data_IF_431285110978
#
_entry.id   IF_431285110978
#
_cell.length_a   1.000
_cell.length_b   1.000
_cell.length_c   1.000
_cell.angle_alpha   90.00
_cell.angle_beta   90.00
_cell.angle_gamma   90.00
#
_symmetry.space_group_name_H-M   'P 1'
#
loop_
_entity.id
_entity.type
_entity.pdbx_description
1 polymer ?
#
# COMPACT_ATOMS: atom_id res chain seq x y z
N UNK A 1 5.23 -17.68 3.22
CA UNK A 1 5.07 -17.33 1.90
C UNK A 1 6.66 -16.78 1.92
N UNK A 2 7.59 -17.26 0.90
CA UNK A 2 8.71 -16.15 0.45
C UNK A 2 8.37 -15.19 -0.04
N UNK A 3 9.16 -14.00 0.23
CA UNK A 3 9.11 -12.78 -0.24
C UNK A 3 8.49 -12.22 -2.09
N UNK A 4 7.75 -12.42 -2.20
CA UNK A 4 7.67 -12.08 -4.09
C UNK A 4 8.92 -11.32 -4.54
N UNK A 5 9.33 -10.46 -3.91
CA UNK A 5 10.13 -9.33 -4.04
C UNK A 5 11.51 -9.70 -3.02
N UNK A 6 12.15 -9.98 -4.05
CA UNK A 6 13.81 -10.46 -2.70
C UNK A 6 13.78 -8.75 -2.24
N UNK A 7 13.69 -7.79 -2.93
CA UNK A 7 13.88 -5.99 -2.46
C UNK A 7 12.74 -5.39 -1.29
N UNK A 8 11.78 -6.18 -1.38
CA UNK A 8 10.25 -5.91 -0.60
C UNK A 8 10.10 -6.80 0.71
N UNK A 9 9.34 -6.06 1.66
CA UNK A 9 9.05 -6.37 2.99
C UNK A 9 7.72 -7.04 3.16
N UNK A 10 6.63 -6.42 2.38
CA UNK A 10 5.32 -6.11 2.69
C UNK A 10 4.78 -6.29 1.48
N UNK A 11 4.73 -7.40 0.10
CA UNK A 11 4.17 -7.46 -0.72
C UNK A 11 3.47 -9.22 -0.41
N UNK A 12 1.86 -8.84 -1.14
CA UNK A 12 0.97 -10.04 -0.99
C UNK A 12 -0.17 -9.74 -1.53
N UNK A 13 -0.83 -10.73 -2.20
CA UNK A 13 -1.73 -10.55 -3.05
C UNK A 13 -3.43 -9.61 -1.48
N UNK A 14 -3.97 -9.07 -2.34
CA UNK A 14 -5.24 -8.23 -1.33
C UNK A 14 -6.11 -10.02 -1.09
N UNK A 15 -6.52 -10.20 -2.02
CA UNK A 15 -7.69 -11.21 -2.29
C UNK A 15 -6.81 -12.83 -2.20
N UNK A 16 -7.67 -13.75 -1.81
CA UNK A 16 -7.50 -15.13 -1.55
C UNK A 16 -7.23 -15.65 -2.71
N UNK A 17 -6.02 -16.69 -3.36
CA UNK A 17 -5.81 -17.51 -4.51
C UNK A 17 -6.01 -16.24 -6.07
N UNK A 18 -5.76 -15.26 -5.59
CA UNK A 18 -6.07 -13.73 -7.00
C UNK A 18 -4.90 -12.87 -6.76
N UNK A 19 -4.28 -13.10 -8.38
CA UNK A 19 -3.44 -12.22 -8.68
C UNK A 19 -4.25 -10.23 -9.15
N UNK A 20 -4.89 -10.07 -8.87
CA UNK A 20 -6.24 -8.97 -9.30
C UNK A 20 -5.68 -7.48 -8.51
N UNK A 21 -4.98 -8.00 -7.19
CA UNK A 21 -4.98 -6.69 -6.39
C UNK A 21 -3.59 -6.91 -5.67
N UNK A 22 -2.16 -6.68 -5.82
CA UNK A 22 -1.23 -6.95 -4.91
C UNK A 22 -0.50 -5.94 -4.41
N UNK A 23 -0.97 -6.00 -3.54
CA UNK A 23 -0.04 -4.59 -2.44
C UNK A 23 1.69 -5.25 -2.08
N UNK A 24 2.34 -3.69 -1.73
CA UNK A 24 3.77 -4.11 -1.58
C UNK A 24 4.34 -2.26 -0.94
N UNK A 25 5.51 -2.61 -0.07
CA UNK A 25 6.67 -1.38 -0.24
C UNK A 25 7.25 -1.22 -1.65
N UNK A 26 8.08 0.08 -1.72
CA UNK A 26 8.90 0.33 -2.66
C UNK A 26 9.31 -1.25 -3.35
N UNK A 27 9.58 -1.75 -4.62
CA UNK A 27 10.56 -2.94 -5.02
C UNK A 27 11.31 -1.64 -5.75
N UNK A 28 12.75 -1.33 -4.81
CA UNK A 28 14.27 -0.46 -5.62
C UNK A 28 14.22 -1.75 -6.64
N UNK A 29 14.63 -2.86 -6.46
CA UNK A 29 15.01 -3.75 -7.28
C UNK A 29 14.77 -5.13 -7.89
N UNK A 30 14.59 -5.22 -8.97
CA UNK A 30 13.12 -6.05 -9.23
C UNK A 30 14.14 -6.97 -11.02
N UNK A 31 14.29 -7.80 -10.39
CA UNK A 31 14.78 -9.25 -11.32
C UNK A 31 14.50 -9.79 -12.64
N UNK A 32 14.73 -10.18 -13.94
CA UNK A 32 14.35 -10.60 -14.94
C UNK A 32 13.32 -11.63 -14.62
N UNK A 33 13.51 -12.57 -13.26
CA UNK A 33 12.83 -13.91 -13.25
C UNK A 33 11.45 -13.27 -12.74
N UNK A 34 11.67 -12.28 -11.29
CA UNK A 34 10.62 -11.57 -10.61
C UNK A 34 9.65 -10.94 -12.08
N UNK A 35 10.37 -10.28 -12.78
CA UNK A 35 9.53 -9.78 -14.19
C UNK A 35 8.57 -10.52 -14.97
N UNK A 36 9.01 -11.81 -15.22
CA UNK A 36 8.70 -12.73 -16.22
C UNK A 36 7.41 -13.64 -15.28
N UNK A 37 7.81 -13.41 -13.31
CA UNK A 37 7.13 -13.79 -12.90
C UNK A 37 5.47 -13.34 -12.66
N UNK A 38 5.78 -11.59 -12.45
CA UNK A 38 4.90 -10.97 -12.96
C UNK A 38 4.03 -11.04 -14.14
N UNK A 39 4.49 -11.37 -14.85
CA UNK A 39 4.11 -11.52 -16.70
C UNK A 39 2.97 -12.44 -16.97
N UNK A 40 3.89 -13.79 -16.23
CA UNK A 40 2.72 -14.90 -16.46
C UNK A 40 1.61 -15.34 -14.99
N UNK A 41 1.89 -14.19 -14.34
CA UNK A 41 0.20 -13.95 -13.42
C UNK A 41 -0.21 -13.10 -13.89
N UNK A 42 0.38 -12.12 -14.68
CA UNK A 42 -1.09 -10.88 -15.62
C UNK A 42 -0.81 -9.98 -14.89
N UNK A 43 0.38 -9.62 -14.12
CA UNK A 43 0.28 -8.54 -13.32
C UNK A 43 0.51 -7.53 -14.24
N UNK A 44 -0.13 -6.62 -14.88
CA UNK A 44 0.50 -5.99 -16.10
C UNK A 44 0.83 -4.14 -15.64
N UNK A 45 -0.17 -3.57 -14.52
CA UNK A 45 -0.32 -1.98 -14.00
C UNK A 45 0.22 -2.28 -12.92
N UNK A 46 1.05 -0.99 -12.92
CA UNK A 46 1.98 -0.64 -11.77
C UNK A 46 1.29 0.96 -11.09
N UNK A 47 0.95 0.53 -9.88
CA UNK A 47 0.65 2.31 -9.42
C UNK A 47 1.09 2.36 -8.36
N UNK A 48 1.89 3.94 -8.18
CA UNK A 48 2.65 4.06 -7.61
C UNK A 48 2.12 4.91 -6.45
N UNK A 49 1.58 5.47 -5.25
CA UNK A 49 1.03 6.11 -4.58
C UNK A 49 2.13 7.48 -3.88
N UNK A 50 3.34 7.04 -4.67
CA UNK A 50 4.23 7.77 -3.76
C UNK A 50 4.57 9.77 -4.60
N UNK A 51 5.14 10.24 -3.84
CA UNK A 51 4.67 11.50 -3.97
C UNK A 51 6.21 11.99 -5.17
N UNK A 52 6.02 12.55 -5.97
CA UNK A 52 7.05 12.93 -6.67
C UNK A 52 9.17 12.96 -6.32
N UNK A 53 8.91 13.30 -5.21
CA UNK A 53 10.21 13.32 -4.55
C UNK A 53 10.76 12.16 -3.75
N UNK A 54 9.49 11.53 -3.22
CA UNK A 54 10.01 10.09 -3.04
C UNK A 54 10.59 8.87 -4.00
N UNK A 55 9.93 9.23 -5.03
CA UNK A 55 10.26 8.48 -6.43
C UNK A 55 11.82 8.73 -6.97
N UNK A 56 11.93 9.68 -7.15
CA UNK A 56 13.55 10.54 -7.30
C UNK A 56 14.13 9.74 -5.95
N UNK A 57 13.53 10.11 -4.87
CA UNK A 57 15.11 9.63 -3.85
C UNK A 57 14.92 8.26 -4.10
N UNK A 58 13.82 6.87 -4.19
CA UNK A 58 14.18 5.99 -4.16
C UNK A 58 13.19 5.31 -5.75
N UNK A 59 13.89 5.12 -6.74
CA UNK A 59 13.07 4.82 -8.05
C UNK A 59 13.07 3.63 -8.05
N UNK A 60 11.54 3.42 -8.60
CA UNK A 60 11.57 1.38 -9.19
C UNK A 60 11.29 1.25 -10.67
N UNK A 61 12.45 0.00 -10.14
CA UNK A 61 12.96 0.09 -11.99
C UNK A 61 11.55 -0.60 -12.59
N UNK A 62 10.27 -0.94 -12.85
CA UNK A 62 9.45 -1.21 -12.82
C UNK A 62 8.79 -0.08 -13.90
N UNK A 63 9.01 1.11 -13.22
CA UNK A 63 8.89 2.63 -14.16
C UNK A 63 9.22 2.17 -15.88
N UNK A 64 10.74 1.97 -15.86
CA UNK A 64 11.76 1.73 -16.94
C UNK A 64 11.24 0.35 -17.74
N UNK A 65 10.43 -0.12 -17.41
CA UNK A 65 10.06 -1.66 -18.35
C UNK A 65 8.75 -1.42 -19.17
N UNK A 66 8.66 -1.29 -20.27
CA UNK A 66 7.42 -1.79 -21.59
C UNK A 66 6.48 -2.15 -21.24
N UNK A 67 7.29 -3.29 -20.71
CA UNK A 67 6.43 -4.69 -20.49
C UNK A 67 4.99 -4.57 -19.27
N UNK A 68 5.18 -3.22 -18.81
CA UNK A 68 4.00 -2.27 -17.62
C UNK A 68 3.25 -1.62 -17.86
N UNK A 69 2.47 -1.40 -17.84
CA UNK A 69 1.36 -0.19 -17.33
C UNK A 69 1.60 0.88 -15.99
N UNK A 70 2.92 1.32 -16.41
CA UNK A 70 3.75 2.63 -14.60
C UNK A 70 2.08 3.71 -14.69
N UNK A 71 1.69 3.52 -13.52
CA UNK A 71 1.04 5.00 -13.21
C UNK A 71 1.22 5.27 -12.13
N UNK A 72 1.69 6.63 -11.69
CA UNK A 72 2.35 7.59 -10.93
C UNK A 72 0.78 7.85 -10.60
N UNK A 73 0.40 8.07 -9.30
CA UNK A 73 -0.73 8.54 -8.70
C UNK A 73 -0.69 8.58 -7.20
N UNK A 74 0.05 9.69 -7.11
CA UNK A 74 0.27 10.28 -5.68
C UNK A 74 -0.91 10.44 -4.70
N UNK A 75 -0.92 9.56 -3.59
CA UNK A 75 -2.10 9.77 -2.72
C UNK A 75 -2.02 11.40 -2.10
N UNK A 76 -3.01 11.75 -1.73
CA UNK A 76 -3.12 13.21 -1.10
C UNK A 76 -2.74 12.88 0.88
N UNK A 77 -1.70 13.57 1.38
CA UNK A 77 -1.23 13.43 2.43
C UNK A 77 -0.56 12.18 2.72
N UNK A 78 -0.20 11.29 4.15
CA UNK A 78 -0.05 10.52 4.12
C UNK A 78 1.65 10.47 4.05
N UNK A 79 2.73 11.08 3.92
CA UNK A 79 4.19 11.37 3.57
C UNK A 79 4.93 11.90 4.88
N UNK A 80 3.87 12.78 5.76
CA UNK A 80 4.31 12.83 7.01
C UNK A 80 4.06 12.14 8.10
N UNK A 81 4.66 11.73 9.05
CA UNK A 81 4.63 11.36 10.19
C UNK A 81 3.82 11.85 11.19
N UNK A 82 2.71 11.26 11.47
CA UNK A 82 1.60 12.05 12.71
C UNK A 82 2.30 12.21 13.78
N UNK A 83 1.64 13.23 14.55
CA UNK A 83 2.44 14.01 16.02
C UNK A 83 2.55 12.56 17.19
N UNK A 84 0.93 12.12 16.71
CA UNK A 84 0.41 11.68 18.34
C UNK A 84 -0.16 10.76 17.57
N UNK A 85 -0.60 9.10 18.17
CA UNK A 85 -1.40 8.00 17.89
C UNK A 85 -2.44 8.50 17.63
N UNK A 86 -3.39 9.55 17.99
CA UNK A 86 -4.68 10.04 17.44
C UNK A 86 -4.71 10.54 16.56
N UNK A 87 -3.83 11.20 15.72
CA UNK A 87 -4.16 11.96 14.12
C UNK A 87 -3.59 11.03 13.40
N UNK A 88 -3.53 9.94 13.40
CA UNK A 88 -3.15 8.34 12.60
C UNK A 88 -4.24 8.61 11.81
N UNK A 89 -5.52 8.29 12.51
CA UNK A 89 -6.34 8.00 11.62
C UNK A 89 -7.39 9.14 10.76
N UNK A 90 -6.86 10.45 11.52
CA UNK A 90 -7.23 11.63 11.16
C UNK A 90 -6.55 11.65 9.55
N UNK A 91 -4.98 11.30 9.55
CA UNK A 91 -4.54 11.07 8.33
C UNK A 91 -4.93 10.71 7.16
N UNK A 92 -5.56 9.14 7.69
CA UNK A 92 -6.04 8.47 6.88
C UNK A 92 -7.40 8.87 6.27
N UNK A 93 -7.84 9.86 6.53
CA UNK A 93 -9.35 10.53 6.90
C UNK A 93 -9.12 11.36 5.47
N UNK A 94 -7.91 12.20 6.15
CA UNK A 94 -7.40 13.42 4.66
C UNK A 94 -7.02 12.39 3.52
N UNK A 95 -6.84 11.13 3.28
CA UNK A 95 -6.44 10.41 2.03
C UNK A 95 -7.90 10.09 1.14
N UNK A 96 -9.03 10.25 1.89
CA UNK A 96 -10.20 9.86 1.44
C UNK A 96 -10.87 11.06 0.46
N UNK A 97 -10.10 11.43 -0.24
CA UNK A 97 -10.50 13.07 -1.58
C UNK A 97 -10.83 12.11 -2.92
N UNK A 98 -11.14 13.06 -3.97
CA UNK A 98 -11.27 12.61 -5.18
C UNK A 98 -10.35 12.21 -5.76
N UNK A 99 -8.74 12.26 -5.17
CA UNK A 99 -7.64 11.57 -5.75
C UNK A 99 -7.54 10.19 -5.20
N UNK A 100 -8.36 9.76 -4.18
CA UNK A 100 -8.68 8.35 -3.44
C UNK A 100 -9.47 7.49 -5.06
N UNK A 101 -10.40 8.68 -4.86
CA UNK A 101 -11.72 7.46 -5.96
C UNK A 101 -10.65 7.23 -7.56
N UNK A 102 -9.70 8.13 -7.64
CA UNK A 102 -9.42 8.07 -9.08
C UNK A 102 -8.25 7.15 -8.86
N UNK A 103 -7.97 6.76 -8.08
CA UNK A 103 -6.85 5.27 -7.62
C UNK A 103 -7.38 4.20 -7.43
N UNK A 104 -9.06 4.22 -6.99
CA UNK A 104 -9.79 3.10 -6.78
C UNK A 104 -9.79 2.42 -7.97
N UNK A 105 -10.28 3.43 -8.90
CA UNK A 105 -11.10 3.18 -10.16
C UNK A 105 -9.88 2.74 -11.12
N UNK A 106 -8.51 3.49 -10.91
CA UNK A 106 -7.57 3.08 -11.90
C UNK A 106 -7.21 1.59 -11.75
N UNK A 107 -7.37 0.67 -10.23
CA UNK A 107 -6.86 -0.41 -9.68
C UNK A 107 -7.69 -0.94 -10.11
N UNK A 108 -9.52 -0.82 -9.71
CA UNK A 108 -10.65 -1.93 -10.39
C UNK A 108 -10.53 -2.07 -11.56
N UNK A 109 -10.19 -0.84 -12.81
CA UNK A 109 -10.76 -1.27 -14.17
C UNK A 109 -9.42 -1.42 -14.85
N UNK A 110 -8.24 -1.48 -14.06
CA UNK A 110 -7.19 -1.59 -14.81
C UNK A 110 -7.06 -3.28 -15.59
N UNK A 111 -6.46 -3.51 -16.62
CA UNK A 111 -6.31 -4.87 -17.21
C UNK A 111 -5.40 -5.81 -16.72
N UNK A 112 -5.65 -7.21 -16.38
CA UNK A 112 -5.05 -7.98 -15.08
C UNK A 112 -4.63 -7.27 -14.19
N UNK A 113 -3.39 -8.35 -13.28
CA UNK A 113 -3.57 -7.68 -12.28
C UNK A 113 -2.71 -6.49 -11.99
N UNK A 114 -2.80 -5.98 -10.70
CA UNK A 114 -2.12 -4.62 -10.44
C UNK A 114 -0.95 -5.00 -9.19
N UNK A 115 0.02 -4.17 -9.37
CA UNK A 115 0.56 -4.04 -8.29
C UNK A 115 0.39 -2.52 -7.82
N UNK A 116 0.38 -2.31 -6.74
CA UNK A 116 0.44 -0.94 -6.15
C UNK A 116 0.97 -1.08 -4.67
N UNK A 117 1.85 0.27 -4.47
CA UNK A 117 2.54 0.71 -3.64
C UNK A 117 2.40 2.01 -3.07
N UNK A 118 3.13 2.17 -1.33
CA UNK A 118 3.78 3.55 -1.17
C UNK A 118 5.35 3.15 -0.94
N UNK A 119 5.90 4.03 -0.02
CA UNK A 119 7.55 3.63 0.34
C UNK A 119 7.31 2.48 1.16
N UNK A 120 6.78 2.22 2.17
CA UNK A 120 6.76 1.22 3.32
C UNK A 120 5.92 0.00 2.95
N UNK A 121 4.98 0.21 2.22
CA UNK A 121 3.67 -0.17 1.51
C UNK A 121 2.67 -0.31 3.24
N UNK A 122 2.59 0.58 4.12
CA UNK A 122 1.89 0.70 5.11
C UNK A 122 0.68 1.56 4.78
N UNK A 123 0.82 2.90 5.39
CA UNK A 123 -0.15 3.39 5.73
C UNK A 123 -0.91 3.97 4.31
N UNK A 124 -0.54 4.93 3.17
CA UNK A 124 -1.21 4.87 2.51
C UNK A 124 -1.31 3.69 1.36
N UNK A 125 -0.86 2.78 1.33
CA UNK A 125 -1.37 0.98 1.03
C UNK A 125 -2.19 0.51 1.25
N UNK A 126 -2.39 0.54 3.39
CA UNK A 126 -3.66 0.08 3.70
C UNK A 126 -4.59 0.78 3.60
N UNK A 127 -4.90 2.01 3.26
CA UNK A 127 -5.96 2.58 3.32
C UNK A 127 -6.22 2.39 1.41
N UNK A 128 -5.60 2.24 0.95
CA UNK A 128 -5.60 1.63 -0.62
C UNK A 128 -6.52 0.52 -0.09
N UNK A 129 -6.07 -0.49 -0.08
CA UNK A 129 -5.93 -1.57 0.48
C UNK A 129 -7.55 -2.07 1.33
N UNK A 130 -7.97 -1.28 2.48
CA UNK A 130 -9.05 -1.54 3.22
C UNK A 130 -10.40 -0.82 2.23
N UNK A 131 -10.18 0.28 1.44
CA UNK A 131 -10.81 0.69 0.43
C UNK A 131 -11.46 -0.41 -0.58
N UNK A 132 -10.41 -1.20 -1.36
CA UNK A 132 -10.56 -2.42 -2.24
C UNK A 132 -10.93 -3.12 -1.92
N UNK A 133 -10.44 -3.49 -0.59
CA UNK A 133 -10.88 -4.85 -0.11
C UNK A 133 -12.51 -4.64 0.50
N UNK A 134 -13.01 -3.83 0.82
CA UNK A 134 -14.90 -3.15 0.93
C UNK A 134 -15.51 -3.19 -0.12
N UNK A 135 -14.79 -2.44 -1.64
CA UNK A 135 -15.04 -2.63 -2.71
C UNK A 135 -15.71 -4.06 -3.15
N UNK A 136 -14.32 -4.38 -2.93
CA UNK A 136 -14.69 -6.06 -3.27
C UNK A 136 -15.58 -7.02 -2.03
N UNK A 137 -16.44 -6.39 -1.40
CA UNK A 137 -17.47 -7.01 -0.18
C UNK A 137 -16.55 -7.95 0.94
N UNK A 138 -15.12 -7.51 1.13
CA UNK A 138 -14.89 -8.37 1.91
C UNK A 138 -15.11 -7.51 3.84
N UNK A 139 -15.37 -8.82 4.74
CA UNK A 139 -15.80 -8.58 5.86
C UNK A 139 -14.57 -7.62 6.59
N UNK A 140 -14.92 -6.61 7.86
CA UNK A 140 -14.37 -5.56 8.25
C UNK A 140 -12.88 -6.39 9.14
N UNK A 141 -12.86 -7.67 9.39
CA UNK A 141 -11.77 -8.22 10.15
C UNK A 141 -11.15 -9.06 8.87
N UNK A 142 -11.82 -9.09 7.79
CA UNK A 142 -10.65 -9.69 6.61
C UNK A 142 -9.84 -8.57 6.39
N UNK A 143 -10.38 -6.87 6.23
CA UNK A 143 -9.29 -5.75 6.22
C UNK A 143 -8.70 -5.57 7.50
N UNK A 144 -9.19 -5.62 8.34
CA UNK A 144 -8.51 -5.44 9.85
C UNK A 144 -6.82 -6.36 10.11
N UNK A 145 -7.15 -7.82 9.48
CA UNK A 145 -5.98 -8.74 9.20
C UNK A 145 -5.44 -8.19 7.97
N UNK A 146 -5.65 -8.12 6.59
CA UNK A 146 -4.75 -7.55 5.85
C UNK A 146 -3.84 -6.44 6.41
N UNK A 147 -4.25 -5.52 7.14
CA UNK A 147 -3.51 -3.87 7.32
C UNK A 147 -2.77 -4.59 8.45
N UNK A 148 -3.37 -5.47 9.63
CA UNK A 148 -2.07 -5.84 10.50
C UNK A 148 -0.64 -6.37 10.31
N UNK A 149 -1.09 -7.14 9.03
CA UNK A 149 0.14 -7.89 8.96
C UNK A 149 1.34 -6.88 8.51
N UNK A 150 1.35 -5.70 7.83
CA UNK A 150 1.69 -4.36 7.83
C UNK A 150 2.96 -4.76 8.79
N UNK A 151 2.13 -4.61 9.83
CA UNK A 151 2.80 -4.86 11.47
C UNK A 151 3.91 -5.80 11.72
N UNK A 152 3.64 -6.85 11.67
CA UNK A 152 4.30 -7.86 11.44
C UNK A 152 5.33 -7.84 10.55
N UNK A 153 5.45 -7.63 9.08
CA UNK A 153 6.29 -7.60 7.90
C UNK A 153 7.22 -6.51 8.33
N UNK A 154 6.58 -5.72 8.97
CA UNK A 154 7.62 -4.45 9.07
C UNK A 154 8.08 -4.31 10.65
N UNK A 155 8.24 -5.05 11.49
CA UNK A 155 8.25 -5.21 12.75
C UNK A 155 9.71 -4.64 13.15
N UNK A 156 10.80 -4.88 12.62
CA UNK A 156 12.03 -4.85 12.93
C UNK A 156 12.36 -3.33 12.34
N UNK A 157 12.08 -2.69 10.85
CA UNK A 157 12.08 -1.77 10.59
C UNK A 157 11.27 -0.66 11.17
N UNK A 158 10.51 -0.98 11.78
CA UNK A 158 9.87 0.08 12.58
C UNK A 158 10.50 0.48 13.80
N UNK A 159 10.39 -0.76 14.65
CA UNK A 159 11.63 -0.55 15.72
C UNK A 159 13.16 0.37 15.71
N UNK A 160 13.60 0.05 14.63
CA UNK A 160 15.15 0.66 14.43
C UNK A 160 14.61 1.67 13.62
N UNK A 161 13.31 2.31 13.11
CA UNK A 161 13.49 3.59 12.74
C UNK A 161 13.01 4.46 14.28
N UNK A 162 12.05 3.67 14.90
CA UNK A 162 12.18 4.58 15.95
C UNK A 162 13.31 4.47 16.43
N UNK A 163 13.99 3.70 17.16
CA UNK A 163 15.22 3.72 18.30
C UNK A 163 16.12 4.96 17.38
N UNK A 164 16.21 4.94 16.25
CA UNK A 164 16.99 5.91 15.14
C UNK A 164 16.63 7.45 15.29
N UNK A 165 15.10 7.67 15.78
CA UNK A 165 14.59 9.16 14.96
C UNK A 165 13.82 9.90 16.28
N UNK A 166 13.40 8.31 17.46
CA UNK A 166 12.98 8.94 18.56
C UNK A 166 11.21 9.15 18.33
N UNK A 167 10.90 8.41 17.02
CA UNK A 167 9.33 8.69 17.00
C UNK A 167 8.41 7.77 17.67
N UNK A 168 7.23 8.26 18.27
CA UNK A 168 6.63 7.12 19.05
C UNK A 168 5.95 5.91 18.17
N UNK A 169 6.74 4.56 18.74
CA UNK A 169 6.70 3.57 17.93
C UNK A 169 4.99 3.19 17.74
N UNK A 170 4.26 3.70 18.75
CA UNK A 170 2.97 3.85 18.43
C UNK A 170 2.42 4.29 17.14
N UNK A 171 2.57 5.43 16.99
CA UNK A 171 2.37 6.35 15.28
C UNK A 171 3.24 5.44 14.30
N UNK A 172 3.85 5.05 14.22
CA UNK A 172 4.30 4.54 13.33
C UNK A 172 4.10 2.59 13.01
N UNK A 173 3.71 2.25 13.85
CA UNK A 173 3.83 0.64 14.00
C UNK A 173 1.86 0.74 13.90
N UNK A 174 1.24 -0.38 12.82
CA UNK A 174 0.00 -0.20 12.69
C UNK A 174 -0.54 -0.75 13.71
N UNK A 175 -2.26 -0.02 14.45
CA UNK A 175 -2.97 -0.56 15.15
C UNK A 175 -4.31 -0.70 14.77
N UNK A 176 -4.97 -1.51 15.38
CA UNK A 176 -6.37 -2.04 14.60
C UNK A 176 -7.47 -0.62 14.98
N UNK A 177 -7.57 -0.29 15.81
CA UNK A 177 -7.96 1.20 16.45
C UNK A 177 -7.99 2.24 15.05
N UNK A 178 -6.97 2.61 14.82
CA UNK A 178 -6.69 3.67 13.56
C UNK A 178 -7.56 3.00 12.36
N UNK A 179 -7.80 1.69 11.89
CA UNK A 179 -8.13 1.18 10.64
C UNK A 179 -9.71 1.39 10.93
N UNK A 180 -10.11 1.06 12.61
CA UNK A 180 -11.19 0.63 12.80
C UNK A 180 -12.01 2.56 12.88
N UNK A 181 -11.18 3.37 12.98
CA UNK A 181 -11.82 4.27 12.90
C UNK A 181 -12.01 5.40 11.77
N UNK A 182 -11.01 4.91 11.23
CA UNK A 182 -11.19 5.36 9.26
C UNK A 182 -12.42 4.65 8.63
N UNK A 183 -12.45 3.30 9.01
CA UNK A 183 -13.53 3.00 8.28
C UNK A 183 -14.86 3.31 8.51
N UNK A 184 -14.81 3.47 9.91
CA UNK A 184 -16.47 4.05 10.48
C UNK A 184 -16.48 5.53 9.78
N UNK A 185 -15.65 6.13 10.28
CA UNK A 185 -15.45 7.73 9.39
C UNK A 185 -15.98 8.11 8.12
N UNK A 186 -14.86 7.24 7.58
CA UNK A 186 -15.19 6.65 5.59
C UNK A 186 -16.39 5.83 5.42
N UNK A 187 -17.67 5.65 6.15
CA UNK A 187 -18.50 4.74 5.23
C UNK A 187 -19.33 5.32 4.39
N UNK A 188 -19.31 7.02 4.29
CA UNK A 188 -20.26 7.28 2.90
C UNK A 188 -19.18 7.28 1.97
N UNK A 189 -17.64 7.15 1.98
CA UNK A 189 -16.57 7.44 1.28
C UNK A 189 -17.27 6.13 -0.33
N UNK A 190 -17.44 6.83 -1.32
CA UNK A 190 -17.45 5.94 -2.57
C UNK A 190 -16.46 4.66 -2.74
N UNK A 191 -16.63 3.73 -3.09
CA UNK A 191 -16.08 2.67 -3.42
C UNK A 191 -16.67 1.67 -4.47
#
# INVERSE_FOLDING_TARGET
>A
MPPIFASCRNTRPLLPDSWRFVRSDVPTAVSEEERRWMLERGLRTVVDLRQPQERRQKPCPLEEDARFVYRCMPVTGGSAVPACPQEVPLSYLRMADAQMERILDTIWNAEGGVLFFCSAGKDRTGVVSALLLRRAGRSREEILRDYMQSAENLREMLEAYARRTGADIRVITPQPEYMETFLDAAAGFPV
#
